data_IF_353168748061
#
_entry.id   IF_353168748061
#
_cell.length_a   1.000
_cell.length_b   1.000
_cell.length_c   1.000
_cell.angle_alpha   90.00
_cell.angle_beta   90.00
_cell.angle_gamma   90.00
#
_symmetry.space_group_name_H-M   'P 1'
#
loop_
_entity.id
_entity.type
_entity.pdbx_description
1 polymer ?
#
# COMPACT_ATOMS: atom_id res chain seq x y z
N UNK A 1 -12.13 -9.34 18.69
CA UNK A 1 -11.35 -10.03 18.14
C UNK A 1 -11.17 -11.41 18.50
N UNK A 2 -11.21 -12.29 17.50
CA UNK A 2 -11.48 -14.11 17.70
C UNK A 2 -10.71 -14.54 16.75
N UNK A 3 -9.25 -15.14 17.12
CA UNK A 3 -8.00 -15.94 16.93
C UNK A 3 -7.77 -17.49 17.30
N UNK A 4 -7.71 -18.11 16.13
CA UNK A 4 -7.61 -19.82 16.36
C UNK A 4 -6.83 -20.41 15.21
N UNK A 5 -6.20 -20.99 16.21
CA UNK A 5 -4.72 -21.36 15.15
C UNK A 5 -3.91 -20.42 14.33
N UNK A 6 -3.63 -19.52 15.14
CA UNK A 6 -2.89 -18.73 14.13
C UNK A 6 -1.37 -19.01 14.92
N UNK A 7 -0.71 -18.66 14.48
CA UNK A 7 0.76 -18.18 14.90
C UNK A 7 1.21 -18.76 15.88
N UNK A 8 1.11 -18.83 16.97
CA UNK A 8 1.28 -18.71 18.55
C UNK A 8 0.24 -19.06 19.31
N UNK A 9 -0.81 -18.48 18.54
CA UNK A 9 -2.36 -18.43 19.01
C UNK A 9 -2.83 -20.14 18.87
N UNK A 10 -3.40 -20.88 19.42
CA UNK A 10 -4.00 -21.66 19.72
C UNK A 10 -5.71 -20.96 19.76
N UNK A 11 -6.02 -20.22 20.33
CA UNK A 11 -7.58 -19.69 20.69
C UNK A 11 -6.73 -18.41 21.40
N UNK A 12 -7.47 -17.14 21.24
CA UNK A 12 -7.34 -15.96 21.75
C UNK A 12 -8.54 -15.63 21.65
N UNK A 13 -9.02 -14.37 22.18
CA UNK A 13 -10.23 -13.79 22.41
C UNK A 13 -9.89 -12.43 22.80
N UNK A 14 -10.10 -10.98 22.02
CA UNK A 14 -10.25 -9.65 22.60
C UNK A 14 -11.07 -9.03 22.20
N UNK A 15 -12.11 -8.70 23.59
CA UNK A 15 -13.36 -7.64 23.43
C UNK A 15 -12.33 -5.93 23.74
N UNK A 16 -12.84 -5.07 23.11
CA UNK A 16 -12.59 -3.88 23.33
C UNK A 16 -13.83 -2.83 23.48
N UNK A 17 -13.95 -2.08 24.09
CA UNK A 17 -15.68 -1.28 24.35
C UNK A 17 -15.62 -0.04 23.21
N UNK A 18 -16.99 0.12 22.84
CA UNK A 18 -16.84 1.05 21.96
C UNK A 18 -16.58 2.69 22.19
N UNK A 19 -16.36 2.73 23.44
CA UNK A 19 -15.87 3.97 23.96
C UNK A 19 -14.43 4.51 23.82
N UNK A 20 -13.20 2.65 23.80
CA UNK A 20 -12.07 3.12 24.07
C UNK A 20 -11.31 3.70 22.47
N UNK A 21 -10.60 4.54 22.55
CA UNK A 21 -10.17 4.98 21.63
C UNK A 21 -8.16 4.25 21.37
N UNK A 22 -7.86 3.84 22.35
CA UNK A 22 -6.41 3.34 22.64
C UNK A 22 -6.39 2.56 23.76
N UNK A 23 -5.57 1.49 22.73
CA UNK A 23 -5.26 0.09 23.45
C UNK A 23 -3.61 -0.47 23.06
N UNK A 24 -3.32 -0.12 25.00
CA UNK A 24 -2.02 -0.75 25.16
C UNK A 24 -1.69 -2.12 25.44
N UNK A 25 -1.01 -2.88 24.39
CA UNK A 25 -0.53 -4.03 24.22
C UNK A 25 0.49 -4.38 24.64
N UNK A 26 0.52 -4.97 26.19
CA UNK A 26 2.68 -5.32 26.98
C UNK A 26 2.48 -6.68 27.47
N UNK A 27 4.07 -6.90 27.91
CA UNK A 27 4.13 -8.26 28.62
C UNK A 27 5.16 -8.46 28.03
N UNK A 28 5.85 -9.74 28.24
CA UNK A 28 7.14 -9.94 28.14
C UNK A 28 7.46 -10.77 26.59
N UNK A 29 8.89 -10.72 26.12
CA UNK A 29 8.80 -10.61 24.69
C UNK A 29 8.75 -12.20 24.13
N UNK A 30 8.25 -12.56 23.03
CA UNK A 30 7.91 -13.75 22.39
C UNK A 30 6.32 -14.17 22.76
N UNK A 31 5.64 -13.67 23.98
CA UNK A 31 4.34 -13.85 24.15
C UNK A 31 3.00 -13.53 23.05
N UNK A 32 3.40 -13.24 22.09
CA UNK A 32 2.35 -12.77 21.02
C UNK A 32 2.05 -11.82 20.92
N UNK A 33 2.48 -10.73 21.40
CA UNK A 33 1.80 -9.48 21.28
C UNK A 33 2.20 -8.75 19.45
N UNK A 34 3.19 -8.67 18.87
CA UNK A 34 2.86 -8.64 17.66
C UNK A 34 1.92 -9.35 16.63
N UNK A 35 2.05 -10.85 16.84
CA UNK A 35 1.49 -11.79 16.43
C UNK A 35 -0.23 -11.59 16.49
N UNK A 36 -0.78 -10.54 17.53
CA UNK A 36 -1.63 -9.69 17.69
C UNK A 36 -2.66 -8.88 16.57
N UNK A 37 -1.31 -7.66 16.19
CA UNK A 37 -1.45 -6.94 15.84
C UNK A 37 -1.40 -7.22 13.74
N UNK A 38 -0.29 -8.81 13.47
CA UNK A 38 -0.42 -9.19 12.48
C UNK A 38 -1.65 -9.71 12.20
N UNK A 39 -2.71 -10.26 13.40
CA UNK A 39 -3.94 -10.75 12.66
C UNK A 39 -4.42 -10.13 12.43
N UNK A 40 -4.60 -8.57 12.93
CA UNK A 40 -5.27 -7.64 12.74
C UNK A 40 -5.02 -7.53 10.95
N UNK A 41 -3.93 -7.13 10.77
CA UNK A 41 -3.37 -6.77 9.58
C UNK A 41 -3.80 -7.42 7.98
N UNK A 42 -4.22 -8.60 8.82
CA UNK A 42 -4.47 -8.98 7.17
C UNK A 42 -6.05 -8.49 6.52
N UNK A 43 -6.82 -8.01 7.34
CA UNK A 43 -8.01 -7.19 6.58
C UNK A 43 -8.03 -6.08 6.27
N UNK A 44 -6.57 -5.25 6.17
CA UNK A 44 -6.22 -4.73 5.53
C UNK A 44 -5.03 -5.03 4.09
N UNK A 45 -3.98 -5.40 4.04
CA UNK A 45 -3.29 -6.47 3.09
C UNK A 45 -3.18 -8.33 3.39
N UNK A 46 -3.07 -9.10 1.94
CA UNK A 46 -3.24 -10.18 2.34
C UNK A 46 -2.33 -10.79 2.61
N UNK A 47 -1.15 -10.06 2.84
CA UNK A 47 0.11 -10.31 3.02
C UNK A 47 0.56 -10.32 4.76
N UNK A 48 -0.41 -9.25 5.79
CA UNK A 48 -0.15 -9.08 6.54
C UNK A 48 0.69 -7.99 7.38
N UNK A 49 1.31 -7.59 8.80
CA UNK A 49 2.21 -6.65 8.82
C UNK A 49 3.88 -7.06 8.21
N UNK A 50 4.03 -8.45 8.79
CA UNK A 50 5.21 -9.16 8.84
C UNK A 50 4.96 -9.71 7.02
N UNK A 51 4.08 -9.66 6.00
CA UNK A 51 4.47 -9.97 4.72
C UNK A 51 4.55 -11.66 4.73
N UNK A 52 3.98 -12.18 5.92
CA UNK A 52 4.00 -13.93 5.72
C UNK A 52 3.83 -14.56 4.78
N UNK A 53 4.24 -15.90 3.87
CA UNK A 53 3.39 -16.92 3.69
C UNK A 53 2.64 -17.43 4.37
N UNK A 54 1.60 -18.21 3.78
CA UNK A 54 0.73 -18.90 4.68
C UNK A 54 1.30 -19.80 5.62
N UNK A 55 2.43 -20.78 4.99
CA UNK A 55 3.10 -21.16 5.85
C UNK A 55 3.58 -20.76 7.41
N UNK A 56 3.84 -19.76 7.34
CA UNK A 56 4.75 -18.93 8.86
C UNK A 56 3.23 -18.72 9.02
N UNK A 57 1.83 -18.62 8.22
CA UNK A 57 0.62 -18.25 9.52
C UNK A 57 0.11 -19.55 10.33
N UNK A 58 0.51 -20.53 9.47
CA UNK A 58 0.13 -21.68 10.44
C UNK A 58 0.91 -22.23 11.68
N UNK A 59 0.14 -22.74 12.47
CA UNK A 59 0.76 -23.05 13.89
C UNK A 59 1.93 -24.27 13.61
N UNK A 60 2.99 -24.05 13.90
CA UNK A 60 4.58 -24.97 13.68
C UNK A 60 4.31 -26.54 13.91
N UNK A 61 3.18 -27.01 15.05
CA UNK A 61 2.86 -28.60 15.76
C UNK A 61 1.33 -28.53 15.49
N UNK A 62 1.02 -28.47 14.47
CA UNK A 62 -0.36 -28.57 14.28
C UNK A 62 -0.51 -30.01 13.11
N UNK A 63 -1.61 -30.80 12.99
CA UNK A 63 -1.95 -31.64 11.74
C UNK A 63 -2.58 -30.64 10.63
N UNK A 64 -1.91 -30.77 9.53
CA UNK A 64 -2.62 -30.14 8.45
C UNK A 64 -3.96 -30.21 8.09
N UNK A 65 -5.03 -30.73 9.24
CA UNK A 65 -6.31 -30.67 9.28
C UNK A 65 -7.24 -29.38 9.58
N UNK A 66 -6.19 -28.71 10.88
CA UNK A 66 -6.97 -27.46 11.61
C UNK A 66 -6.68 -26.32 10.79
N UNK A 67 -8.10 -26.05 10.73
CA UNK A 67 -7.80 -24.49 9.96
C UNK A 67 -7.85 -23.23 11.05
N UNK A 68 -7.22 -22.44 10.42
CA UNK A 68 -6.55 -21.46 10.75
C UNK A 68 -7.95 -20.37 10.62
N UNK A 69 -8.56 -19.53 11.35
CA UNK A 69 -9.51 -18.47 11.80
C UNK A 69 -9.17 -17.15 12.23
N UNK A 70 -9.23 -16.09 11.42
CA UNK A 70 -9.40 -14.90 12.30
C UNK A 70 -10.82 -13.93 12.24
N UNK A 71 -11.68 -13.98 12.99
CA UNK A 71 -12.39 -13.52 13.17
C UNK A 71 -12.75 -11.90 13.81
N UNK A 72 -12.59 -10.54 13.15
CA UNK A 72 -13.06 -9.29 13.94
C UNK A 72 -14.63 -8.98 13.88
N UNK A 73 -15.28 -8.46 15.35
CA UNK A 73 -16.13 -7.87 14.95
C UNK A 73 -16.37 -6.67 15.22
N UNK A 74 -16.91 -5.80 14.50
CA UNK A 74 -17.15 -4.41 14.74
C UNK A 74 -18.66 -3.97 14.30
N UNK A 75 -18.45 -2.99 15.73
CA UNK A 75 -20.04 -2.34 15.55
C UNK A 75 -20.27 -1.18 14.97
N UNK A 76 -20.70 -0.87 14.25
CA UNK A 76 -20.99 0.28 13.02
C UNK A 76 -21.44 1.29 13.83
N UNK A 77 -21.40 2.76 13.95
CA UNK A 77 -21.67 3.78 14.39
C UNK A 77 -23.28 3.99 14.10
N UNK A 78 -23.84 3.50 13.25
CA UNK A 78 -25.65 2.86 13.08
C UNK A 78 -26.18 1.66 13.59
N UNK A 79 -25.12 1.17 14.83
CA UNK A 79 -25.23 0.16 15.70
C UNK A 79 -25.33 -1.08 15.13
N UNK A 80 -25.09 -1.61 13.63
CA UNK A 80 -24.85 -2.86 13.61
C UNK A 80 -23.77 -3.33 13.23
N UNK A 81 -23.90 -4.53 13.92
CA UNK A 81 -22.68 -5.41 14.36
C UNK A 81 -22.54 -6.22 12.54
N UNK A 82 -20.94 -5.80 12.57
CA UNK A 82 -20.08 -6.66 10.92
C UNK A 82 -19.12 -7.32 11.48
N UNK A 83 -19.48 -8.76 11.18
CA UNK A 83 -18.07 -9.81 11.31
C UNK A 83 -17.50 -10.20 10.25
N UNK A 84 -15.95 -9.88 9.99
CA UNK A 84 -15.23 -9.92 9.27
C UNK A 84 -14.79 -10.99 9.75
N UNK A 85 -14.37 -12.30 8.82
CA UNK A 85 -13.72 -13.38 8.64
C UNK A 85 -12.30 -13.81 7.62
N UNK A 86 -11.39 -14.29 7.96
CA UNK A 86 -10.32 -14.97 7.23
C UNK A 86 -9.94 -15.96 7.70
N UNK A 87 -10.29 -17.01 6.99
CA UNK A 87 -9.93 -18.05 7.26
C UNK A 87 -9.23 -19.21 6.14
N UNK A 88 -8.37 -19.90 6.59
CA UNK A 88 -7.67 -20.26 5.95
C UNK A 88 -7.57 -21.80 6.08
N UNK A 89 -7.85 -22.36 4.60
CA UNK A 89 -8.62 -23.63 3.69
C UNK A 89 -7.78 -24.62 3.10
N UNK A 90 -7.15 -25.44 3.81
CA UNK A 90 -6.80 -26.31 2.69
C UNK A 90 -7.47 -27.37 1.89
N UNK A 91 -7.24 -27.03 0.33
CA UNK A 91 -8.70 -27.26 -0.42
C UNK A 91 -7.94 -29.32 -1.38
N UNK A 92 -6.84 -29.45 -0.62
CA UNK A 92 -6.02 -31.03 -0.74
C UNK A 92 -4.93 -30.51 -1.26
N UNK A 93 -4.73 -29.25 -2.08
CA UNK A 93 -3.18 -29.44 -2.61
C UNK A 93 -2.51 -28.08 -2.31
N UNK A 94 -3.53 -26.97 -1.39
CA UNK A 94 -2.41 -25.52 -1.65
C UNK A 94 -3.68 -25.11 -0.43
N UNK A 95 -3.13 -24.18 0.72
CA UNK A 95 -3.68 -24.02 1.41
C UNK A 95 -3.97 -22.61 0.47
N UNK A 96 -5.59 -21.88 1.03
CA UNK A 96 -5.90 -20.60 0.66
C UNK A 96 -6.37 -19.71 1.52
N UNK A 97 -6.45 -18.57 1.57
CA UNK A 97 -7.23 -17.08 2.21
C UNK A 97 -8.25 -17.02 1.39
N UNK A 98 -9.21 -17.03 2.38
CA UNK A 98 -10.82 -16.82 1.68
C UNK A 98 -11.42 -16.09 2.98
N UNK A 99 -12.08 -14.70 2.28
CA UNK A 99 -12.36 -13.74 3.22
C UNK A 99 -13.89 -14.04 3.34
N UNK A 100 -14.88 -13.56 4.60
CA UNK A 100 -15.90 -13.37 4.88
C UNK A 100 -16.67 -12.48 5.47
N UNK A 101 -17.61 -11.34 5.02
CA UNK A 101 -18.43 -10.54 5.69
C UNK A 101 -19.84 -11.21 6.03
N UNK A 102 -20.01 -11.22 6.87
CA UNK A 102 -21.72 -11.88 7.83
C UNK A 102 -21.86 -13.07 7.47
N UNK A 103 -20.42 -14.14 7.41
CA UNK A 103 -20.58 -15.20 7.05
C UNK A 103 -20.54 -15.62 5.44
N UNK A 104 -20.74 -14.70 4.31
CA UNK A 104 -20.95 -14.73 3.13
C UNK A 104 -19.01 -14.37 2.78
N UNK A 105 -18.81 -15.29 1.55
CA UNK A 105 -17.42 -15.11 0.44
C UNK A 105 -17.93 -13.25 0.17
N UNK A 106 -16.54 -13.19 0.40
CA UNK A 106 -16.36 -11.68 0.00
C UNK A 106 -14.69 -11.67 -0.63
N UNK A 107 -14.50 -10.74 -1.34
CA UNK A 107 -12.97 -10.22 -0.99
C UNK A 107 -12.59 -8.91 -0.58
N UNK A 108 -11.13 -9.15 -0.08
CA UNK A 108 -10.29 -7.97 0.88
C UNK A 108 -10.56 -6.90 0.14
N UNK A 109 -11.22 -6.61 -0.82
CA UNK A 109 -11.42 -5.22 -1.89
C UNK A 109 -12.48 -4.48 -0.80
N UNK A 110 -13.78 -5.44 -0.99
CA UNK A 110 -14.87 -5.63 -0.40
C UNK A 110 -14.40 -4.96 0.98
N UNK A 111 -13.56 -5.70 1.77
CA UNK A 111 -13.84 -5.23 3.16
C UNK A 111 -12.96 -3.97 3.36
N UNK A 112 -12.34 -3.31 2.70
CA UNK A 112 -11.50 -2.38 2.74
C UNK A 112 -12.41 -1.18 2.72
N UNK A 113 -13.57 -1.40 1.97
CA UNK A 113 -14.69 -0.25 2.03
C UNK A 113 -14.96 0.09 3.71
N UNK A 114 -15.23 -1.05 4.50
CA UNK A 114 -15.64 -0.72 6.25
C UNK A 114 -14.75 -0.88 6.61
N UNK A 115 -13.22 -1.56 6.41
CA UNK A 115 -12.32 -1.46 7.79
C UNK A 115 -10.79 -0.94 7.01
N UNK A 116 -10.52 0.41 7.41
CA UNK A 116 -9.37 0.68 6.78
C UNK A 116 -8.47 0.52 8.14
N UNK A 117 -6.80 0.43 8.06
CA UNK A 117 -6.10 -0.50 8.73
C UNK A 117 -4.68 -0.08 8.44
N UNK A 118 -3.68 1.11 8.99
CA UNK A 118 -2.82 1.33 8.53
C UNK A 118 -1.91 0.80 10.07
N UNK A 119 -0.69 0.86 10.06
CA UNK A 119 0.14 0.11 10.80
C UNK A 119 1.90 0.91 10.85
N UNK A 120 2.17 1.24 12.17
CA UNK A 120 3.54 1.93 11.82
C UNK A 120 4.68 0.55 12.61
N UNK A 121 5.43 0.81 11.59
CA UNK A 121 6.44 -0.71 12.40
C UNK A 121 8.25 0.12 12.68
N UNK A 122 8.55 -0.81 13.60
CA UNK A 122 9.87 -0.22 13.65
C UNK A 122 10.94 0.30 12.54
N UNK A 123 10.77 -0.85 11.39
CA UNK A 123 11.34 -0.38 9.83
C UNK A 123 10.90 0.19 9.10
N UNK A 124 9.77 0.65 9.67
CA UNK A 124 9.18 2.46 8.21
C UNK A 124 10.40 3.27 8.72
N UNK A 125 10.76 3.67 9.78
CA UNK A 125 11.74 4.78 9.49
C UNK A 125 12.71 4.73 8.44
N UNK A 126 12.93 3.23 7.66
CA UNK A 126 14.00 3.23 6.25
C UNK A 126 13.09 4.04 5.13
N UNK A 127 11.87 4.14 5.50
CA UNK A 127 10.97 4.86 4.37
C UNK A 127 11.68 6.38 4.36
N UNK A 128 12.50 6.71 5.17
CA UNK A 128 12.35 8.59 5.00
C UNK A 128 13.92 8.47 4.65
N UNK A 129 15.14 7.31 4.41
CA UNK A 129 15.94 7.37 4.39
C UNK A 129 16.32 6.49 3.35
N UNK A 130 15.91 5.24 2.93
CA UNK A 130 16.77 4.48 2.09
C UNK A 130 15.92 4.54 0.19
N UNK A 131 15.93 6.16 0.14
CA UNK A 131 15.60 5.96 -1.16
C UNK A 131 14.29 6.23 -1.68
N UNK A 132 13.91 6.59 -3.03
CA UNK A 132 13.20 6.76 -3.53
C UNK A 132 11.75 6.00 -3.75
N UNK A 133 12.33 4.87 -3.87
CA UNK A 133 11.56 3.39 -4.22
C UNK A 133 10.35 3.18 -2.63
N UNK A 134 10.90 2.91 -1.98
CA UNK A 134 10.07 3.24 -0.58
C UNK A 134 9.29 4.39 -0.34
N UNK A 135 9.81 5.65 -0.46
CA UNK A 135 9.03 6.69 -0.30
C UNK A 135 7.78 6.29 -1.28
N UNK A 136 7.70 6.50 -2.62
CA UNK A 136 6.96 6.11 -3.41
C UNK A 136 5.70 4.98 -3.18
N UNK A 137 6.24 3.85 -2.26
CA UNK A 137 5.38 2.57 -2.01
C UNK A 137 4.81 2.71 -0.98
N UNK A 138 5.03 3.96 -0.57
CA UNK A 138 4.45 4.18 0.88
C UNK A 138 3.42 5.07 0.45
N UNK A 139 3.63 6.03 0.34
CA UNK A 139 2.59 7.26 -0.39
C UNK A 139 1.46 6.04 -1.07
N UNK A 140 1.52 5.33 -2.13
CA UNK A 140 1.11 4.13 -3.16
C UNK A 140 0.31 3.76 -2.26
N UNK A 141 0.84 3.14 -0.78
CA UNK A 141 0.15 2.23 -0.46
C UNK A 141 -1.34 3.13 0.26
N UNK A 142 -0.89 4.83 0.76
CA UNK A 142 -2.38 5.50 1.77
C UNK A 142 -2.93 5.94 0.46
N UNK A 143 -2.34 6.11 -0.74
CA UNK A 143 -3.42 6.32 -1.82
C UNK A 143 -4.53 5.00 -1.95
N UNK A 144 -4.17 3.96 -2.32
CA UNK A 144 -4.65 2.69 -2.16
C UNK A 144 -5.54 2.43 -1.20
N UNK A 145 -5.49 2.65 -0.19
CA UNK A 145 -6.13 2.48 0.35
C UNK A 145 -7.68 3.31 0.63
N UNK A 146 -7.79 4.27 0.00
CA UNK A 146 -8.77 5.33 -0.15
C UNK A 146 -9.54 5.37 -1.40
N UNK A 147 -8.33 5.10 -2.31
CA UNK A 147 -8.76 5.58 -4.01
C UNK A 147 -8.98 4.01 -4.45
N UNK A 148 -9.51 3.20 -5.06
CA UNK A 148 -10.31 2.22 -5.63
C UNK A 148 -9.81 2.55 -7.32
N UNK A 149 -9.69 3.43 -7.77
CA UNK A 149 -9.49 3.64 -9.13
C UNK A 149 -7.82 3.97 -9.22
N UNK A 150 -6.85 4.38 -8.71
CA UNK A 150 -6.00 4.20 -8.32
C UNK A 150 -5.57 2.76 -8.64
N UNK A 151 -5.67 2.17 -7.74
CA UNK A 151 -5.45 0.76 -7.77
C UNK A 151 -5.61 -0.06 -9.28
N UNK A 152 -7.06 0.50 -9.64
CA UNK A 152 -7.02 -0.22 -10.64
C UNK A 152 -6.07 0.01 -12.15
N UNK A 153 -6.10 2.05 -12.38
CA UNK A 153 -5.16 1.91 -12.68
C UNK A 153 -3.48 1.58 -12.66
N UNK A 154 -3.24 1.39 -11.56
CA UNK A 154 -1.67 0.50 -11.38
C UNK A 154 -1.86 -0.93 -11.56
N UNK A 155 -2.70 -1.37 -11.68
CA UNK A 155 -2.72 -2.79 -12.32
C UNK A 155 -2.78 -3.22 -13.88
N UNK A 156 -3.48 -2.01 -14.56
CA UNK A 156 -3.91 -1.84 -15.49
C UNK A 156 -2.10 -1.55 -16.78
N UNK A 157 -2.32 -0.50 -15.52
CA UNK A 157 -0.41 0.05 -16.29
C UNK A 157 0.35 -1.29 -16.20
N UNK A 158 0.39 -2.38 -14.94
CA UNK A 158 1.46 -3.35 -14.60
C UNK A 158 1.29 -4.50 -15.96
N UNK A 159 -0.14 -4.36 -16.17
CA UNK A 159 -0.01 -5.61 -17.56
C UNK A 159 -0.03 -4.86 -18.61
N UNK A 160 0.04 -4.08 -18.79
CA UNK A 160 0.00 -3.38 -20.48
C UNK A 160 1.72 -2.91 -20.24
N UNK A 161 2.41 -2.23 -19.26
CA UNK A 161 3.64 -2.34 -19.33
C UNK A 161 4.80 -3.90 -19.65
N UNK A 162 4.11 -4.99 -19.22
CA UNK A 162 4.29 -6.63 -19.33
C UNK A 162 4.03 -6.87 -20.88
N UNK A 163 2.93 -6.04 -21.57
CA UNK A 163 2.49 -6.66 -22.45
C UNK A 163 3.23 -5.95 -23.59
N UNK A 164 3.64 -4.22 -23.53
CA UNK A 164 4.51 -3.83 -24.53
C UNK A 164 6.09 -4.46 -24.36
N UNK A 165 5.96 -4.92 -23.34
CA UNK A 165 7.75 -5.89 -23.17
C UNK A 165 7.79 -7.40 -24.64
N UNK A 166 6.58 -7.54 -24.05
CA UNK A 166 6.41 -9.05 -25.08
C UNK A 166 6.38 -8.42 -26.35
N UNK A 167 5.86 -7.54 -26.81
CA UNK A 167 5.55 -7.15 -28.22
C UNK A 167 6.75 -7.01 -29.27
N UNK A 168 7.55 -5.89 -28.04
CA UNK A 168 8.96 -5.28 -28.60
C UNK A 168 10.19 -6.52 -28.67
N UNK A 169 10.11 -7.40 -28.00
CA UNK A 169 10.51 -9.11 -28.13
C UNK A 169 10.13 -9.50 -29.04
N UNK A 170 9.08 -9.96 -29.49
CA UNK A 170 8.40 -10.80 -30.81
C UNK A 170 7.83 -10.38 -31.42
N UNK A 171 7.01 -9.38 -31.79
CA UNK A 171 5.95 -9.21 -32.89
C UNK A 171 6.48 -8.19 -33.32
N UNK A 172 6.99 -7.27 -32.78
CA UNK A 172 7.08 -5.93 -33.26
C UNK A 172 6.36 -4.86 -33.41
N UNK A 173 4.78 -5.45 -33.65
CA UNK A 173 3.99 -4.69 -34.54
C UNK A 173 3.66 -3.71 -33.97
N UNK A 174 4.01 -2.73 -34.85
CA UNK A 174 4.23 -1.14 -34.51
C UNK A 174 3.02 -0.61 -34.16
N UNK A 175 1.74 -0.82 -34.95
CA UNK A 175 0.39 -0.20 -34.68
C UNK A 175 0.02 -0.53 -33.33
N UNK A 176 0.00 -2.18 -33.36
CA UNK A 176 -0.43 -2.49 -31.87
C UNK A 176 0.58 -1.91 -30.52
N UNK A 177 1.78 -1.71 -30.46
CA UNK A 177 3.15 -1.17 -30.16
C UNK A 177 2.53 0.78 -29.39
N UNK A 178 2.27 1.16 -30.65
CA UNK A 178 1.48 2.58 -30.66
C UNK A 178 0.26 2.74 -29.68
N UNK A 179 -0.41 1.58 -29.73
CA UNK A 179 -1.67 1.97 -29.06
C UNK A 179 -1.74 1.83 -27.55
N UNK A 180 -0.67 0.77 -27.54
CA UNK A 180 -0.76 0.32 -25.49
C UNK A 180 0.56 1.30 -25.31
N UNK A 181 1.09 1.95 -25.87
CA UNK A 181 2.02 3.81 -25.21
C UNK A 181 1.52 4.36 -25.10
N UNK A 182 0.10 4.53 -25.88
CA UNK A 182 -0.59 5.82 -25.86
C UNK A 182 -1.41 5.19 -24.49
N UNK A 183 -1.84 4.06 -24.46
CA UNK A 183 -2.81 3.52 -22.70
C UNK A 183 -1.61 3.91 -21.68
N UNK A 184 -0.52 3.41 -21.73
CA UNK A 184 0.73 3.47 -20.64
C UNK A 184 0.99 4.91 -20.43
N UNK A 185 1.13 6.08 -21.33
CA UNK A 185 1.12 7.28 -21.11
C UNK A 185 0.06 8.00 -20.53
N UNK A 186 -1.17 7.49 -20.68
CA UNK A 186 -2.11 7.95 -19.84
C UNK A 186 -2.50 7.99 -18.45
N UNK A 187 -2.19 6.27 -18.13
CA UNK A 187 -1.98 5.63 -17.09
C UNK A 187 -1.13 6.44 -16.22
N UNK A 188 0.16 6.61 -16.36
CA UNK A 188 1.06 7.48 -16.23
C UNK A 188 0.74 8.64 -15.59
N UNK A 189 0.26 9.76 -16.37
CA UNK A 189 -0.07 10.91 -16.30
C UNK A 189 -0.86 10.60 -15.13
N UNK A 190 -2.19 9.47 -14.94
CA UNK A 190 -3.66 9.84 -14.24
C UNK A 190 -2.73 8.96 -12.92
N UNK A 191 -1.85 8.17 -12.33
CA UNK A 191 -1.02 8.18 -11.31
C UNK A 191 -0.27 8.86 -10.84
N UNK A 192 0.57 9.84 -11.44
CA UNK A 192 1.08 11.00 -11.78
C UNK A 192 0.20 12.30 -10.69
N UNK A 193 -0.96 12.58 -11.28
CA UNK A 193 -1.93 13.49 -11.45
C UNK A 193 -2.38 12.77 -10.01
N UNK A 194 -2.73 11.82 -9.78
CA UNK A 194 -3.18 11.39 -8.25
C UNK A 194 -2.63 11.25 -7.38
N UNK A 195 -1.13 11.14 -7.46
CA UNK A 195 -0.06 11.26 -6.26
C UNK A 195 0.21 12.82 -6.20
N UNK A 196 0.46 13.33 -6.99
CA UNK A 196 0.25 14.96 -6.46
C UNK A 196 -0.68 15.82 -5.95
N UNK A 197 -2.06 15.44 -6.18
CA UNK A 197 -3.17 15.82 -5.42
C UNK A 197 -3.22 15.11 -3.88
N UNK A 198 -2.67 14.05 -3.62
CA UNK A 198 -2.91 13.60 -2.89
C UNK A 198 -2.04 13.99 -1.67
N UNK A 199 -0.31 14.44 -2.11
CA UNK A 199 0.33 15.23 -1.49
C UNK A 199 0.19 16.77 -1.15
N UNK A 200 -0.78 17.53 -2.26
CA UNK A 200 -1.25 18.39 -1.77
C UNK A 200 -2.63 18.54 -0.72
N UNK A 201 -3.14 17.43 -0.70
CA UNK A 201 -4.06 17.13 0.13
C UNK A 201 -3.68 17.22 1.75
N UNK A 202 -2.98 16.03 1.82
CA UNK A 202 -1.83 15.91 2.75
C UNK A 202 -1.29 17.43 3.33
N UNK A 203 -0.61 17.94 3.00
CA UNK A 203 -0.23 19.31 3.28
C UNK A 203 -1.16 20.37 3.63
N UNK A 204 -2.32 19.83 3.13
CA UNK A 204 -3.65 21.10 3.81
C UNK A 204 -3.90 20.15 4.96
N UNK A 205 -3.77 19.12 5.28
CA UNK A 205 -4.26 18.69 6.51
C UNK A 205 -3.38 18.87 7.23
N UNK A 206 -2.23 18.68 7.30
CA UNK A 206 -0.71 18.69 8.50
C UNK A 206 -0.88 20.04 8.49
N UNK A 207 -1.06 20.78 7.85
CA UNK A 207 -1.16 22.47 8.26
C UNK A 207 -2.10 22.97 9.41
N UNK A 208 -3.13 22.30 8.89
CA UNK A 208 -5.15 22.55 9.39
C UNK A 208 -5.03 22.02 11.16
N UNK A 209 -4.93 20.65 10.86
CA UNK A 209 -5.61 19.82 11.84
C UNK A 209 -4.44 19.23 12.64
N UNK A 210 -3.06 19.31 12.22
CA UNK A 210 -2.36 18.48 13.07
C UNK A 210 -1.49 19.39 13.51
N UNK A 211 -1.56 20.62 14.60
CA UNK A 211 -0.85 21.82 15.30
C UNK A 211 0.40 20.85 16.46
N UNK A 212 -0.31 19.77 16.40
CA UNK A 212 0.57 19.12 17.77
C UNK A 212 1.77 17.87 16.88
N UNK A 213 1.46 18.02 15.83
CA UNK A 213 2.87 17.39 15.29
C UNK A 213 3.80 18.14 14.21
N UNK A 214 4.77 17.35 14.01
CA UNK A 214 6.10 18.22 13.21
C UNK A 214 5.21 18.75 12.00
N UNK A 215 6.12 19.90 11.50
CA UNK A 215 5.77 20.41 10.54
C UNK A 215 6.17 20.26 9.28
N UNK A 216 5.72 19.23 8.34
CA UNK A 216 6.23 18.77 7.11
C UNK A 216 5.66 19.10 5.73
N UNK A 217 6.15 19.57 5.01
CA UNK A 217 5.71 19.22 3.46
C UNK A 217 6.06 18.20 2.41
N UNK A 218 5.03 17.43 1.85
CA UNK A 218 5.55 16.77 0.88
C UNK A 218 5.48 17.56 -0.47
N UNK A 219 6.70 17.35 -1.24
CA UNK A 219 6.54 17.57 -2.56
C UNK A 219 6.70 16.61 -3.84
N UNK A 220 5.88 16.55 -4.36
CA UNK A 220 5.84 15.18 -5.68
C UNK A 220 6.30 16.09 -7.14
N UNK A 221 7.80 15.56 -7.57
CA UNK A 221 8.59 16.35 -8.84
C UNK A 221 8.88 14.99 -9.64
N UNK A 222 8.45 15.21 -11.02
CA UNK A 222 8.77 14.43 -12.05
C UNK A 222 9.78 15.24 -12.93
N UNK A 223 11.20 14.42 -13.08
CA UNK A 223 12.81 15.20 -13.41
C UNK A 223 12.38 15.69 -15.12
N UNK A 224 11.09 15.50 -15.55
CA UNK A 224 10.77 15.73 -17.27
C UNK A 224 9.39 16.76 -17.34
N UNK A 225 9.44 17.10 -15.61
CA UNK A 225 8.08 18.08 -15.66
C UNK A 225 7.90 18.84 -14.47
N UNK A 226 8.56 19.51 -13.98
CA UNK A 226 8.52 20.57 -12.89
C UNK A 226 7.54 21.71 -13.36
N UNK A 227 7.03 21.97 -14.47
CA UNK A 227 6.08 23.36 -14.55
C UNK A 227 4.27 23.52 -15.70
N UNK A 228 4.98 21.88 -15.69
CA UNK A 228 3.19 21.17 -16.87
C UNK A 228 2.00 21.19 -16.05
N UNK A 229 0.75 21.62 -16.27
CA UNK A 229 -0.12 21.15 -15.90
C UNK A 229 -1.10 20.66 -17.06
N UNK A 230 -1.09 20.71 -18.31
CA UNK A 230 -1.93 20.40 -19.22
C UNK A 230 -1.45 18.98 -19.42
N UNK A 231 -2.36 18.14 -19.64
CA UNK A 231 -2.58 17.00 -19.71
C UNK A 231 -2.10 16.21 -21.01
N UNK A 232 -2.79 17.15 -22.14
CA UNK A 232 -2.29 16.70 -23.75
C UNK A 232 -0.97 16.68 -23.64
N UNK A 233 -0.12 17.98 -23.08
CA UNK A 233 0.93 17.75 -23.70
C UNK A 233 1.94 16.86 -22.73
N UNK A 234 1.61 16.69 -21.68
CA UNK A 234 2.35 15.36 -20.46
C UNK A 234 2.10 14.25 -21.26
N UNK A 235 1.12 14.18 -21.23
CA UNK A 235 0.50 12.35 -22.15
C UNK A 235 1.54 12.29 -23.27
N UNK A 236 1.84 13.13 -24.51
CA UNK A 236 2.21 13.17 -25.72
C UNK A 236 3.90 13.05 -25.45
N UNK A 237 4.33 13.73 -23.96
CA UNK A 237 6.07 13.80 -23.70
C UNK A 237 5.97 12.45 -22.92
N UNK A 238 5.37 11.94 -22.31
CA UNK A 238 5.51 10.24 -21.87
C UNK A 238 5.48 9.17 -23.11
N UNK A 239 4.43 9.74 -23.91
CA UNK A 239 4.70 8.90 -25.76
C UNK A 239 5.75 9.23 -26.07
N UNK A 240 6.48 9.94 -26.42
CA UNK A 240 7.62 10.16 -26.79
C UNK A 240 8.60 9.62 -26.20
N UNK A 241 8.60 9.68 -24.72
CA UNK A 241 9.60 8.94 -23.90
C UNK A 241 9.55 7.59 -23.88
N UNK A 242 8.95 7.00 -24.46
CA UNK A 242 7.94 5.66 -24.07
C UNK A 242 8.83 5.01 -25.40
N UNK A 243 8.76 5.88 -26.75
CA UNK A 243 8.76 5.53 -27.64
C UNK A 243 10.98 5.53 -28.23
N UNK A 244 11.58 6.59 -27.76
CA UNK A 244 12.82 7.06 -27.76
C UNK A 244 13.70 5.64 -27.09
N UNK A 245 12.64 5.51 -25.88
CA UNK A 245 13.56 4.15 -25.36
C UNK A 245 13.09 2.53 -25.67
N UNK A 246 12.07 2.69 -26.82
CA UNK A 246 11.94 1.10 -27.09
C UNK A 246 13.40 0.09 -27.47
N UNK A 247 14.21 0.23 -27.87
CA UNK A 247 15.52 -0.27 -28.64
C UNK A 247 16.11 -0.77 -27.19
N UNK A 248 16.41 0.40 -26.45
CA UNK A 248 16.60 -0.02 -24.71
C UNK A 248 15.84 -0.99 -23.80
N UNK A 249 14.51 -0.60 -23.85
CA UNK A 249 14.01 -1.62 -23.58
C UNK A 249 13.96 -3.12 -23.61
N UNK A 250 13.57 -3.47 -24.93
CA UNK A 250 14.00 -4.78 -26.05
C UNK A 250 15.23 -5.14 -25.06
N UNK A 251 16.51 -4.72 -25.26
CA UNK A 251 17.57 -5.38 -24.85
C UNK A 251 17.73 -5.30 -23.34
N UNK A 252 17.41 -4.51 -22.94
CA UNK A 252 17.29 -4.73 -21.01
C UNK A 252 16.02 -5.24 -20.64
N UNK A 253 15.11 -5.78 -21.32
CA UNK A 253 14.14 -6.51 -21.20
C UNK A 253 13.08 -5.72 -20.09
N UNK A 254 13.39 -4.46 -19.82
CA UNK A 254 12.97 -3.46 -18.66
C UNK A 254 12.26 -2.06 -19.24
N UNK A 255 11.61 -1.93 -18.71
CA UNK A 255 10.61 -0.60 -19.21
C UNK A 255 11.32 0.45 -18.25
N UNK A 256 12.02 1.71 -18.87
CA UNK A 256 12.86 2.66 -18.61
C UNK A 256 12.09 3.63 -17.82
N UNK A 257 11.13 3.83 -18.78
CA UNK A 257 10.46 5.11 -18.46
C UNK A 257 8.96 4.78 -17.79
N UNK A 258 8.81 4.91 -16.63
CA UNK A 258 7.12 4.78 -15.88
C UNK A 258 7.45 5.93 -14.55
N UNK A 259 6.15 5.47 -13.95
CA UNK A 259 5.78 6.23 -12.91
C UNK A 259 6.93 6.05 -11.44
N UNK A 260 7.93 5.12 -11.96
CA UNK A 260 9.49 5.48 -11.00
C UNK A 260 10.32 6.36 -11.29
N UNK A 261 10.18 6.92 -11.65
CA UNK A 261 10.53 8.38 -12.23
C UNK A 261 10.57 9.70 -11.28
N UNK A 262 9.20 9.45 -10.97
CA UNK A 262 8.91 10.58 -9.68
C UNK A 262 9.74 11.03 -8.54
N UNK A 263 9.90 11.98 -8.21
CA UNK A 263 10.92 11.43 -6.94
C UNK A 263 9.15 12.86 -5.80
N UNK A 264 9.61 12.13 -4.49
CA UNK A 264 9.08 12.54 -3.41
C UNK A 264 10.06 12.95 -2.31
N UNK A 265 9.56 14.31 -2.27
CA UNK A 265 10.84 14.73 -1.15
C UNK A 265 9.81 15.24 -0.05
N UNK A 266 10.28 15.32 1.22
CA UNK A 266 9.64 15.59 2.63
C UNK A 266 10.64 16.52 3.17
N UNK A 267 10.27 17.34 2.91
CA UNK A 267 10.87 18.58 3.44
C UNK A 267 10.34 19.36 5.26
N UNK A 268 11.21 19.33 6.51
CA UNK A 268 10.48 20.23 7.35
C UNK A 268 10.77 21.30 7.64
N UNK A 269 9.62 22.08 7.54
CA UNK A 269 9.14 23.42 7.20
C UNK A 269 9.82 23.94 8.02
N UNK A 270 9.87 24.28 9.57
CA UNK A 270 10.36 24.84 10.37
C UNK A 270 12.31 24.75 10.67
N UNK A 271 12.41 23.89 9.80
CA UNK A 271 13.90 24.00 9.74
C UNK A 271 14.43 24.58 8.18
N UNK A 272 13.68 23.77 7.42
CA UNK A 272 13.78 24.23 5.80
C UNK A 272 14.80 23.07 5.49
N UNK A 273 14.62 22.11 6.01
CA UNK A 273 15.69 20.79 5.49
C UNK A 273 15.36 19.33 5.11
N UNK A 274 15.51 19.39 4.22
CA UNK A 274 15.29 17.62 3.81
C UNK A 274 15.25 16.38 5.43
N UNK A 275 13.90 15.90 5.36
CA UNK A 275 14.03 14.79 6.42
C UNK A 275 15.14 13.78 5.97
N UNK A 276 15.49 13.82 4.95
CA UNK A 276 16.48 12.14 4.85
C UNK A 276 17.80 12.88 5.19
N UNK A 277 18.21 13.95 6.08
CA UNK A 277 19.33 15.10 6.94
C UNK A 277 19.00 15.04 8.07
N UNK A 278 17.45 14.94 8.52
CA UNK A 278 17.52 14.97 9.97
C UNK A 278 16.91 13.84 10.72
N UNK A 279 17.11 14.00 12.46
CA UNK A 279 17.81 12.55 13.16
C UNK A 279 16.43 11.62 13.22
N UNK A 280 16.51 9.98 13.20
CA UNK A 280 16.31 9.38 13.46
C UNK A 280 14.49 9.54 14.37
N UNK A 281 14.91 9.90 15.34
CA UNK A 281 13.39 10.57 16.10
C UNK A 281 12.52 11.63 15.11
N UNK A 282 12.99 12.50 14.63
CA UNK A 282 12.28 13.42 13.46
C UNK A 282 11.69 12.73 12.74
N UNK A 283 12.77 11.52 11.62
CA UNK A 283 11.95 10.93 10.60
C UNK A 283 11.27 10.12 11.18
N UNK A 284 10.86 9.56 12.38
CA UNK A 284 9.63 9.13 12.84
C UNK A 284 8.55 9.88 13.68
N UNK A 285 9.19 11.00 14.01
CA UNK A 285 7.79 12.09 13.82
C UNK A 285 7.06 12.61 12.44
N UNK A 286 7.47 12.61 11.48
CA UNK A 286 7.33 12.82 10.56
C UNK A 286 6.83 11.87 9.59
N UNK A 287 7.13 10.84 10.29
CA UNK A 287 6.30 9.85 9.12
C UNK A 287 5.16 9.43 10.14
N UNK A 288 4.81 9.83 11.00
CA UNK A 288 3.83 9.87 12.28
C UNK A 288 2.61 10.64 11.86
N UNK A 289 3.39 11.79 11.56
CA UNK A 289 2.40 12.91 10.95
C UNK A 289 1.92 12.68 9.50
N UNK A 290 2.07 12.38 8.77
CA UNK A 290 1.77 11.53 7.73
C UNK A 290 0.77 10.93 7.64
N UNK A 291 0.76 9.51 8.45
CA UNK A 291 -0.37 8.35 8.88
C UNK A 291 -1.30 9.39 9.17
N UNK A 292 -1.32 10.03 10.28
CA UNK A 292 -2.44 10.60 10.93
C UNK A 292 -2.84 12.19 9.92
N UNK A 293 -2.41 12.28 8.81
CA UNK A 293 -3.23 13.08 8.10
C UNK A 293 -3.72 12.51 7.07
#
# INVERSE_FOLDING_TARGET
VFITNFKSYKSYSLSIDNNIKHVVVYGYNGVGKTNLLDSISYFSNSKGLRGSSIEEILPKNQSKDKNTQIEIQIRSLKKNILNFSLRIINDGNQFKKKFFLDQRKTSLTKIKDYIKIIWLSPYMDKIMYEGQTLKRNFIDKLIAQNDGYFNKTMLNLKKDVSERLNILKHSKDEKWLNLIERKIAVYIFEIFDIRRKYAEKLNMIINTQLNQFRKIRLEYKNKLFSNLQNKDKLTNLFLEELKNKRELDEITKRTHFSINTDEISIVDIENNISIDACSTGEQKSSLLTIILA
#
